data_IF_902964433535
#
_entry.id   IF_902964433535
#
_cell.length_a   1.000
_cell.length_b   1.000
_cell.length_c   1.000
_cell.angle_alpha   90.00
_cell.angle_beta   90.00
_cell.angle_gamma   90.00
#
_symmetry.space_group_name_H-M   'P 1'
#
loop_
_entity.id
_entity.type
_entity.pdbx_description
1 polymer ?
#
# COMPACT_ATOMS: atom_id res chain seq x y z
N UNK A 1 38.76 12.21 22.78
CA UNK A 1 38.19 13.81 22.63
C UNK A 1 37.69 13.78 21.19
N UNK A 2 36.43 13.53 21.22
CA UNK A 2 35.73 13.79 19.61
C UNK A 2 34.60 14.51 20.21
N UNK A 3 34.32 15.92 19.52
CA UNK A 3 33.47 16.93 20.05
C UNK A 3 32.13 16.21 18.78
N UNK A 4 31.13 16.10 19.37
CA UNK A 4 30.01 16.10 18.50
C UNK A 4 28.81 17.47 18.80
N UNK A 5 29.18 18.63 17.58
CA UNK A 5 27.83 19.55 18.06
C UNK A 5 26.60 19.36 18.11
N UNK A 6 26.06 19.65 18.90
CA UNK A 6 24.55 19.69 18.76
C UNK A 6 23.93 21.04 18.27
N UNK A 7 24.65 21.65 17.54
CA UNK A 7 23.74 22.78 16.95
C UNK A 7 22.83 23.09 15.73
N UNK A 8 22.11 21.55 15.44
CA UNK A 8 20.97 21.26 14.28
C UNK A 8 19.39 20.88 14.96
N UNK A 9 19.04 21.36 15.99
CA UNK A 9 17.89 20.94 16.35
C UNK A 9 16.74 22.30 16.46
N UNK A 10 16.34 22.91 15.39
CA UNK A 10 15.40 23.74 14.78
C UNK A 10 14.41 23.26 13.76
N UNK A 11 13.58 22.59 14.20
CA UNK A 11 12.67 22.31 13.35
C UNK A 11 11.70 23.22 12.89
N UNK A 12 11.20 24.04 11.49
CA UNK A 12 10.34 24.89 11.04
C UNK A 12 9.43 25.02 11.62
N UNK A 13 8.49 25.85 12.51
CA UNK A 13 6.98 25.83 12.43
C UNK A 13 6.23 25.83 11.35
N UNK A 14 5.29 24.82 10.53
CA UNK A 14 4.53 25.21 9.59
C UNK A 14 3.57 25.96 10.40
N UNK A 15 2.86 27.16 8.78
CA UNK A 15 1.53 27.80 9.47
C UNK A 15 0.87 27.10 8.56
N UNK A 16 -0.41 26.91 9.61
CA UNK A 16 -1.54 26.41 8.96
C UNK A 16 -2.75 27.98 8.96
N UNK A 17 -2.94 27.94 7.74
CA UNK A 17 -3.78 28.39 6.84
C UNK A 17 -3.84 27.55 5.65
N UNK A 18 -4.85 27.04 5.06
CA UNK A 18 -6.11 27.17 4.52
C UNK A 18 -6.10 27.69 3.25
N UNK A 19 -5.31 27.53 2.10
CA UNK A 19 -5.81 27.30 0.78
C UNK A 19 -5.78 25.94 -0.46
N UNK A 20 -6.64 25.01 -1.01
CA UNK A 20 -6.65 24.00 -1.16
C UNK A 20 -5.72 23.82 -3.08
N UNK A 21 -5.97 25.27 -3.67
CA UNK A 21 -5.41 24.82 -4.71
C UNK A 21 -3.82 25.50 -4.94
N UNK A 22 -3.07 25.93 -4.17
CA UNK A 22 -1.85 26.14 -4.27
C UNK A 22 -0.93 24.89 -3.42
N UNK A 23 -1.40 24.00 -2.71
CA UNK A 23 -1.11 22.75 -2.42
C UNK A 23 -0.76 21.62 -3.59
N UNK A 24 -1.46 21.65 -4.56
CA UNK A 24 -0.92 21.05 -5.96
C UNK A 24 0.15 21.35 -6.65
N UNK A 25 0.97 22.97 -6.60
CA UNK A 25 1.74 23.36 -7.45
C UNK A 25 2.99 22.85 -6.42
N UNK A 26 2.80 23.41 -5.30
CA UNK A 26 4.00 23.48 -4.01
C UNK A 26 4.69 21.87 -3.79
N UNK A 27 3.34 20.64 -3.60
CA UNK A 27 3.59 19.44 -4.06
C UNK A 27 4.67 18.95 -5.61
N UNK A 28 4.84 19.55 -6.30
CA UNK A 28 5.35 19.37 -6.90
C UNK A 28 6.97 19.08 -6.82
N UNK A 29 7.12 20.69 -6.57
CA UNK A 29 8.49 20.87 -6.50
C UNK A 29 8.92 20.07 -5.10
N UNK A 30 8.49 20.25 -4.26
CA UNK A 30 8.95 19.40 -2.65
C UNK A 30 8.92 18.07 -3.15
N UNK A 31 8.07 17.51 -3.94
CA UNK A 31 8.25 16.23 -4.52
C UNK A 31 9.54 15.69 -5.07
N UNK A 32 10.21 16.85 -5.69
CA UNK A 32 11.75 15.99 -6.09
C UNK A 32 12.82 16.39 -5.54
N UNK A 33 12.55 17.12 -4.27
CA UNK A 33 13.86 16.83 -2.99
C UNK A 33 13.77 15.95 -1.96
N UNK A 34 12.19 15.93 -1.32
CA UNK A 34 12.05 15.11 -0.55
C UNK A 34 11.71 13.31 -1.04
N UNK A 35 11.90 13.02 -2.65
CA UNK A 35 12.00 11.90 -3.32
C UNK A 35 13.96 11.41 -3.34
N UNK A 36 14.67 11.83 -2.92
CA UNK A 36 16.00 11.58 -3.32
C UNK A 36 16.66 11.20 -2.01
N UNK A 37 16.24 10.68 -0.97
CA UNK A 37 16.88 9.95 0.25
C UNK A 37 16.76 8.76 0.95
N UNK A 38 15.30 8.33 0.64
CA UNK A 38 14.69 7.29 0.99
C UNK A 38 14.30 6.40 -0.24
N UNK A 39 14.53 5.94 -1.12
CA UNK A 39 13.78 5.67 -2.55
C UNK A 39 14.58 3.99 -2.22
N UNK A 40 14.13 3.64 -1.28
CA UNK A 40 13.97 1.75 -1.70
C UNK A 40 12.85 1.70 -3.22
N UNK A 41 13.79 1.45 -3.77
CA UNK A 41 13.14 1.63 -5.46
C UNK A 41 11.91 0.74 -5.83
N UNK A 42 10.93 1.41 -5.86
CA UNK A 42 9.60 1.14 -6.42
C UNK A 42 10.15 0.90 -8.35
N UNK A 43 10.45 -0.93 -7.93
CA UNK A 43 10.56 -1.42 -9.15
C UNK A 43 9.34 -1.75 -9.30
N UNK A 44 8.69 -0.36 -9.99
CA UNK A 44 6.99 -1.18 -10.94
C UNK A 44 7.30 -1.71 -12.27
N UNK A 45 7.40 -2.96 -12.04
CA UNK A 45 7.56 -3.88 -13.73
C UNK A 45 6.38 -3.86 -13.85
N UNK A 46 5.79 -3.46 -15.17
CA UNK A 46 4.66 -3.61 -15.80
C UNK A 46 4.88 -4.31 -16.35
N UNK A 47 3.17 -5.28 -16.54
CA UNK A 47 2.78 -6.97 -16.68
C UNK A 47 4.01 -7.69 -15.76
N UNK A 48 4.13 -7.28 -14.49
CA UNK A 48 4.49 -8.48 -13.69
C UNK A 48 3.95 -9.18 -12.91
N UNK A 49 4.06 -10.45 -12.53
CA UNK A 49 3.30 -11.50 -11.78
C UNK A 49 3.26 -11.42 -10.66
N UNK A 50 2.39 -11.74 -9.65
CA UNK A 50 2.56 -11.92 -8.45
C UNK A 50 3.44 -13.10 -8.01
N UNK A 51 3.64 -13.91 -8.39
CA UNK A 51 4.59 -14.85 -8.06
C UNK A 51 6.01 -14.24 -8.59
N UNK A 52 6.45 -13.51 -9.72
CA UNK A 52 7.72 -13.37 -9.57
C UNK A 52 7.89 -11.88 -8.11
N UNK A 53 6.84 -11.17 -7.99
CA UNK A 53 7.14 -10.32 -6.97
C UNK A 53 7.45 -10.98 -5.67
N UNK A 54 7.08 -12.69 -5.60
CA UNK A 54 7.10 -13.35 -4.03
C UNK A 54 8.85 -13.64 -4.75
N UNK A 55 9.05 -14.14 -5.92
CA UNK A 55 10.14 -14.62 -5.81
C UNK A 55 11.70 -13.34 -5.74
N UNK A 56 10.87 -12.45 -6.05
CA UNK A 56 11.95 -10.99 -5.92
C UNK A 56 11.76 -10.34 -4.40
N UNK A 57 10.96 -11.26 -3.26
CA UNK A 57 10.75 -10.90 -1.83
C UNK A 57 10.56 -9.36 -1.59
N UNK A 58 9.26 -8.69 -2.87
CA UNK A 58 8.55 -7.84 -2.64
C UNK A 58 7.95 -7.91 -1.61
N UNK A 59 7.22 -6.60 -1.17
CA UNK A 59 6.36 -6.37 -0.58
C UNK A 59 5.27 -5.81 -1.48
N UNK A 60 4.14 -6.28 -1.42
CA UNK A 60 2.29 -5.33 -1.78
C UNK A 60 2.26 -4.63 -0.91
N UNK A 61 2.48 -3.29 -1.03
CA UNK A 61 1.59 -2.19 -0.31
C UNK A 61 0.45 -1.71 -1.37
N UNK A 62 -0.92 -1.99 -1.10
CA UNK A 62 -1.71 -1.79 -0.68
C UNK A 62 -2.44 0.21 0.16
N UNK A 63 -2.74 0.55 -0.41
CA UNK A 63 -3.40 1.80 0.15
C UNK A 63 -4.70 2.64 -0.68
N UNK A 64 -5.15 3.09 0.09
CA UNK A 64 -6.35 4.22 -0.42
C UNK A 64 -6.49 5.34 -0.24
N UNK A 65 -6.89 5.88 -1.16
CA UNK A 65 -6.74 7.38 -1.62
C UNK A 65 -7.47 8.42 -0.85
N UNK A 66 -8.93 7.70 -0.44
CA UNK A 66 -10.19 8.09 0.02
C UNK A 66 -9.80 7.64 1.80
N UNK A 67 -9.24 6.48 2.03
CA UNK A 67 -9.78 6.51 3.86
C UNK A 67 -8.26 6.90 4.34
N UNK A 68 -7.07 6.60 3.61
CA UNK A 68 -5.77 7.22 3.50
C UNK A 68 -4.74 5.81 4.51
N UNK A 69 -5.83 4.75 4.57
CA UNK A 69 -5.50 3.48 4.97
C UNK A 69 -4.49 2.81 3.98
N UNK A 70 -3.33 1.97 4.29
CA UNK A 70 -1.71 1.50 4.12
C UNK A 70 -2.27 0.34 4.63
N UNK A 71 -1.98 -1.14 3.73
CA UNK A 71 -1.65 -1.99 4.41
C UNK A 71 -0.81 -2.75 3.48
N UNK A 72 0.22 -3.81 4.49
CA UNK A 72 0.92 -4.81 3.48
C UNK A 72 0.90 -6.32 3.36
N UNK A 73 0.85 -6.90 2.49
CA UNK A 73 0.94 -8.08 2.11
C UNK A 73 2.15 -8.50 1.71
N UNK A 74 2.28 -10.13 1.68
CA UNK A 74 3.18 -10.97 0.87
C UNK A 74 2.67 -11.55 -0.20
N UNK A 75 3.47 -11.53 -1.29
CA UNK A 75 2.74 -11.74 -2.87
C UNK A 75 2.48 -12.95 -2.35
N UNK A 76 2.80 -14.23 -2.12
CA UNK A 76 2.35 -15.54 -1.71
C UNK A 76 0.87 -15.58 -1.23
N UNK A 77 0.96 -14.86 0.26
CA UNK A 77 -0.50 -14.64 0.74
C UNK A 77 -1.83 -14.42 -0.52
N UNK A 78 -1.34 -13.09 -1.31
CA UNK A 78 -2.59 -12.93 -2.39
C UNK A 78 -2.17 -13.77 -3.42
N UNK A 79 -1.55 -14.84 -4.14
CA UNK A 79 -1.39 -16.16 -4.43
C UNK A 79 -2.26 -16.56 -4.39
N UNK A 80 -2.43 -17.11 -2.76
CA UNK A 80 -3.09 -18.48 -2.53
C UNK A 80 -4.73 -17.73 -2.17
N UNK A 81 -4.80 -16.26 -2.22
CA UNK A 81 -6.56 -16.13 -2.04
C UNK A 81 -7.09 -15.37 -3.71
N UNK A 82 -6.19 -14.97 -4.94
CA UNK A 82 -6.72 -14.52 -5.67
C UNK A 82 -6.19 -14.90 -6.87
N UNK A 83 -5.26 -16.20 -7.12
CA UNK A 83 -4.23 -17.02 -8.08
C UNK A 83 -3.48 -15.64 -8.01
N UNK A 84 -1.98 -16.39 -8.93
CA UNK A 84 -1.54 -15.47 -9.37
C UNK A 84 -1.89 -14.62 -10.76
N UNK A 85 -1.62 -13.22 -10.68
CA UNK A 85 -1.87 -12.41 -11.64
C UNK A 85 -1.17 -11.05 -11.76
N UNK A 86 -1.04 -10.60 -12.78
CA UNK A 86 -0.64 -8.87 -13.45
C UNK A 86 -1.18 -8.02 -11.97
N UNK A 87 -0.21 -7.12 -11.74
CA UNK A 87 0.14 -6.15 -11.42
C UNK A 87 -1.58 -5.45 -11.27
N UNK A 88 -1.86 -5.61 -12.63
CA UNK A 88 -3.16 -4.23 -13.12
C UNK A 88 -4.30 -4.93 -12.71
N UNK A 89 -4.01 -6.12 -12.58
CA UNK A 89 -5.53 -6.94 -11.94
C UNK A 89 -5.42 -7.53 -10.83
N UNK A 90 -4.88 -7.21 -10.16
CA UNK A 90 -4.94 -6.82 -8.54
C UNK A 90 -5.60 -5.90 -8.07
N UNK A 91 -5.44 -4.84 -8.24
CA UNK A 91 -6.28 -3.38 -7.85
C UNK A 91 -7.54 -3.50 -7.83
N UNK A 92 -7.67 -4.15 -9.07
CA UNK A 92 -9.21 -4.35 -9.53
C UNK A 92 -9.87 -5.36 -8.71
N UNK A 93 -9.33 -6.33 -7.79
CA UNK A 93 -9.71 -7.77 -7.53
C UNK A 93 -9.61 -7.63 -6.01
N UNK A 94 -9.10 -6.33 -5.64
CA UNK A 94 -9.15 -5.81 -4.04
C UNK A 94 -10.28 -5.27 -3.21
N UNK A 95 -10.47 -5.36 -2.57
CA UNK A 95 -11.44 -4.17 -2.02
C UNK A 95 -11.03 -3.26 -0.69
N UNK A 96 -11.13 -2.17 -0.61
CA UNK A 96 -10.50 -1.14 1.03
C UNK A 96 -11.65 -2.14 2.24
N UNK A 97 -11.04 -2.85 3.44
CA UNK A 97 -11.68 -3.24 4.54
C UNK A 97 -12.46 -1.57 5.37
N UNK A 98 -11.80 -0.72 5.20
CA UNK A 98 -13.02 0.66 5.47
C UNK A 98 -13.96 0.97 4.98
N UNK A 99 -14.02 0.93 3.35
CA UNK A 99 -15.14 1.67 2.97
C UNK A 99 -15.44 0.69 1.53
N UNK A 100 -15.03 -0.32 1.43
CA UNK A 100 -15.41 -1.44 0.41
C UNK A 100 -15.18 -0.81 -1.40
N UNK A 101 -14.75 0.20 -1.07
CA UNK A 101 -14.37 0.31 -2.64
C UNK A 101 -12.92 0.15 -3.15
N UNK A 102 -12.90 0.34 -4.67
CA UNK A 102 -11.67 -0.30 -5.01
C UNK A 102 -11.18 1.01 -6.09
N UNK A 103 -12.03 1.81 -6.58
CA UNK A 103 -11.46 2.78 -7.12
C UNK A 103 -10.42 4.05 -6.78
N UNK A 104 -10.30 3.93 -5.64
CA UNK A 104 -8.87 4.70 -4.83
C UNK A 104 -8.31 3.47 -4.69
N UNK A 105 -7.86 2.52 -4.34
CA UNK A 105 -6.97 1.70 -3.99
C UNK A 105 -5.73 1.45 -5.48
N UNK A 106 -4.34 1.76 -5.11
CA UNK A 106 -3.37 1.85 -5.05
C UNK A 106 -2.29 0.92 -4.47
N UNK A 107 -1.64 0.11 -5.75
CA UNK A 107 -0.99 -1.21 -5.08
C UNK A 107 0.47 -0.61 -5.76
N UNK A 108 1.33 -0.65 -4.92
CA UNK A 108 3.10 -0.77 -5.13
C UNK A 108 3.63 -2.37 -4.62
N UNK A 109 4.45 -2.41 -4.89
CA UNK A 109 5.64 -3.54 -4.62
C UNK A 109 7.18 -2.51 -4.61
N UNK A 110 7.86 -2.86 -3.49
CA UNK A 110 9.04 -2.72 -3.00
C UNK A 110 9.51 -3.44 -2.05
N UNK A 111 10.90 -3.72 -2.00
CA UNK A 111 11.64 -4.61 -1.26
C UNK A 111 12.46 -3.36 -0.05
N UNK A 112 11.73 -4.11 1.23
CA UNK A 112 12.57 -3.59 2.41
C UNK A 112 14.08 -3.33 2.28
N UNK A 113 15.16 -2.42 2.55
CA UNK A 113 16.34 -2.56 2.91
C UNK A 113 16.86 -2.83 4.13
N UNK A 114 17.64 -3.26 3.84
CA UNK A 114 18.27 -3.69 5.33
C UNK A 114 18.69 -2.26 6.19
N UNK A 115 18.42 -1.68 7.02
CA UNK A 115 18.57 -0.58 7.82
C UNK A 115 17.52 0.42 7.54
N UNK A 116 16.19 0.05 7.23
CA UNK A 116 15.13 1.05 7.25
C UNK A 116 14.70 0.46 9.06
N UNK A 117 14.89 1.54 9.47
CA UNK A 117 14.20 1.16 11.13
C UNK A 117 12.47 1.25 11.27
N UNK A 118 12.28 0.94 10.11
CA UNK A 118 10.55 1.38 10.00
C UNK A 118 9.72 -0.18 10.89
N UNK A 119 9.17 0.25 11.50
CA UNK A 119 8.41 -1.34 12.26
C UNK A 119 7.86 -1.54 10.83
N UNK A 120 7.64 -2.04 9.66
CA UNK A 120 6.29 -2.65 9.01
C UNK A 120 5.50 -3.79 9.69
N UNK A 121 4.19 -3.60 9.57
CA UNK A 121 3.40 -4.50 9.96
C UNK A 121 3.02 -4.94 8.44
N UNK A 122 3.00 -6.41 8.57
CA UNK A 122 2.92 -7.47 7.35
C UNK A 122 1.52 -7.86 7.59
N UNK A 123 0.74 -7.94 6.92
CA UNK A 123 -0.61 -8.72 6.91
C UNK A 123 -0.55 -10.60 6.65
N UNK A 124 -0.64 -11.37 7.15
CA UNK A 124 -0.35 -12.17 6.54
C UNK A 124 -1.87 -13.63 6.90
N UNK A 125 -2.17 -13.92 5.42
CA UNK A 125 -2.89 -14.75 5.27
C UNK A 125 -3.04 -15.94 6.74
N UNK A 126 -3.78 -16.08 7.08
CA UNK A 126 -4.04 -17.45 8.41
C UNK A 126 -4.94 -18.54 7.94
N UNK A 127 -6.15 -18.09 7.06
CA UNK A 127 -6.86 -19.12 7.07
C UNK A 127 -8.04 -18.23 5.55
N UNK A 128 -8.55 -18.90 5.04
CA UNK A 128 -9.49 -18.71 4.27
C UNK A 128 -10.72 -19.47 4.27
N UNK A 129 -12.04 -18.82 5.05
CA UNK A 129 -13.62 -19.23 5.40
C UNK A 129 -14.09 -19.05 3.95
N UNK A 130 -15.38 -20.50 3.64
CA UNK A 130 -15.57 -19.90 2.83
C UNK A 130 -17.23 -20.11 3.23
N UNK A 131 -17.94 -19.20 3.26
CA UNK A 131 -19.55 -18.86 4.05
C UNK A 131 -20.67 -19.26 2.40
N UNK A 132 -20.93 -20.16 2.82
CA UNK A 132 -21.61 -21.20 1.90
C UNK A 132 -23.65 -20.55 2.78
N UNK A 133 -24.14 -19.47 1.93
CA UNK A 133 -25.38 -19.16 2.44
C UNK A 133 -26.45 -19.16 1.72
N UNK A 134 -27.10 -20.11 1.53
CA UNK A 134 -28.88 -21.34 1.43
C UNK A 134 -29.66 -19.74 1.10
N UNK A 135 -30.11 -19.22 -0.06
CA UNK A 135 -31.21 -18.52 -0.14
C UNK A 135 -32.91 -19.16 -0.73
N UNK A 136 -33.52 -19.63 0.05
CA UNK A 136 -34.66 -19.86 0.07
C UNK A 136 -35.95 -19.14 -0.64
N UNK A 137 -36.55 -20.27 -1.15
CA UNK A 137 -38.00 -19.37 -2.17
C UNK A 137 -38.82 -20.19 -1.29
N UNK A 138 -39.96 -19.90 -0.85
CA UNK A 138 -41.03 -20.22 -0.12
C UNK A 138 -42.22 -20.53 -1.45
N UNK A 139 -42.26 -21.92 -1.75
CA UNK A 139 -43.77 -22.18 -2.75
C UNK A 139 -45.08 -22.67 -2.56
N UNK A 140 -46.20 -22.27 -2.69
CA UNK A 140 -47.36 -23.11 -2.16
C UNK A 140 -47.90 -24.28 -2.93
N UNK A 141 -47.90 -25.36 -2.55
CA UNK A 141 -48.54 -26.60 -3.46
C UNK A 141 -50.14 -26.47 -3.60
N UNK A 142 -50.52 -26.02 -4.57
CA UNK A 142 -52.33 -26.23 -5.01
C UNK A 142 -52.46 -27.76 -4.69
#
# INVERSE_FOLDING_TARGET
MIEIDDSRLAAPAFPVLRDFDLHRRALAESLRLFSLRSMSRSRYHKSATLAQYRDWRQIATVSCNLCRGKRHYLPADLIELLGDMETEHLERRMRCEACDRNDYLHVRFWSPIAGDDYPITIRRLERVETIRRPVWRDERRG
#
